data_IF_101797133167
#
_entry.id   IF_101797133167
#
_cell.length_a   1.000
_cell.length_b   1.000
_cell.length_c   1.000
_cell.angle_alpha   90.00
_cell.angle_beta   90.00
_cell.angle_gamma   90.00
#
_symmetry.space_group_name_H-M   'P 1'
#
loop_
_entity.id
_entity.type
_entity.pdbx_description
1 polymer ?
#
# COMPACT_ATOMS: atom_id res chain seq x y z
N UNK A 1 -11.94 -3.64 36.34
CA UNK A 1 -11.91 -2.68 35.32
C UNK A 1 -11.24 -3.66 34.30
N UNK A 2 -12.00 -3.29 32.89
CA UNK A 2 -11.67 -3.93 31.70
C UNK A 2 -10.14 -2.84 31.70
N UNK A 3 -9.27 -3.40 31.26
CA UNK A 3 -7.85 -2.44 30.69
C UNK A 3 -7.62 -2.20 29.56
N UNK A 4 -7.89 -1.47 29.30
CA UNK A 4 -7.46 -0.77 27.37
C UNK A 4 -6.25 -1.44 26.97
N UNK A 5 -5.84 -2.00 25.87
CA UNK A 5 -4.91 -2.32 25.03
C UNK A 5 -3.97 -2.76 26.01
N UNK A 6 -4.03 -4.08 26.98
CA UNK A 6 -3.03 -5.10 27.16
C UNK A 6 -2.04 -5.93 25.89
N UNK A 7 -1.37 -6.57 26.93
CA UNK A 7 -0.68 -7.89 25.66
C UNK A 7 -1.35 -8.42 25.00
N UNK A 8 -2.76 -8.61 25.49
CA UNK A 8 -3.97 -9.58 24.84
C UNK A 8 -5.05 -8.77 24.08
N UNK A 9 -4.49 -7.66 23.93
CA UNK A 9 -5.29 -6.89 22.66
C UNK A 9 -6.11 -7.44 21.46
N UNK A 10 -7.31 -7.00 21.30
CA UNK A 10 -7.99 -8.08 20.74
C UNK A 10 -8.12 -9.60 20.49
N UNK A 11 -7.25 -10.21 21.36
CA UNK A 11 -7.31 -11.46 21.40
C UNK A 11 -8.77 -12.45 22.55
N UNK A 12 -9.48 -12.47 22.07
CA UNK A 12 -10.68 -12.85 23.24
C UNK A 12 -10.64 -13.91 23.40
N UNK A 13 -9.67 -14.93 23.27
CA UNK A 13 -9.88 -16.78 23.26
C UNK A 13 -8.04 -17.18 23.75
N UNK A 14 -7.99 -18.18 24.04
CA UNK A 14 -6.70 -19.03 24.71
C UNK A 14 -6.18 -19.60 23.07
N UNK A 15 -6.72 -19.57 22.12
CA UNK A 15 -6.59 -20.44 21.16
C UNK A 15 -5.73 -19.32 20.27
N UNK A 16 -6.73 -17.96 20.25
CA UNK A 16 -6.16 -16.59 19.37
C UNK A 16 -4.93 -16.18 20.36
N UNK A 17 -4.68 -16.28 21.64
CA UNK A 17 -3.42 -15.99 22.46
C UNK A 17 -2.27 -16.66 21.89
N UNK A 18 -2.43 -18.17 22.01
CA UNK A 18 -1.47 -18.94 21.68
C UNK A 18 -1.19 -18.74 20.28
N UNK A 19 -2.02 -18.67 19.37
CA UNK A 19 -1.35 -18.34 17.53
C UNK A 19 -0.74 -16.85 17.58
N UNK A 20 -0.64 -16.04 18.46
CA UNK A 20 -0.58 -14.53 18.16
C UNK A 20 0.81 -14.48 19.42
N UNK A 21 0.71 -14.76 20.18
CA UNK A 21 2.35 -14.51 21.06
C UNK A 21 3.46 -15.53 20.87
N UNK A 22 2.96 -16.89 20.36
CA UNK A 22 3.85 -17.95 20.18
C UNK A 22 4.66 -18.23 18.56
N UNK A 23 3.41 -17.43 17.59
CA UNK A 23 3.73 -17.86 16.25
C UNK A 23 3.85 -16.54 15.35
N UNK A 24 2.49 -15.82 15.34
CA UNK A 24 2.30 -14.43 14.50
C UNK A 24 3.14 -13.40 15.30
N UNK A 25 3.47 -13.26 16.55
CA UNK A 25 3.98 -11.83 16.88
C UNK A 25 5.43 -11.41 16.49
N UNK A 26 6.61 -13.39 17.04
CA UNK A 26 8.04 -13.16 16.59
C UNK A 26 8.20 -13.44 15.18
N UNK A 27 7.01 -13.10 14.21
CA UNK A 27 7.59 -13.76 12.49
C UNK A 27 8.20 -12.24 12.54
N UNK A 28 9.20 -11.84 10.98
CA UNK A 28 9.65 -10.80 10.32
C UNK A 28 8.59 -10.18 9.68
N UNK A 29 8.57 -8.89 9.35
CA UNK A 29 7.58 -8.46 8.34
C UNK A 29 8.07 -8.25 6.68
N UNK A 30 7.82 -9.22 5.42
CA UNK A 30 7.68 -8.36 4.40
C UNK A 30 6.69 -7.56 3.96
N UNK A 31 7.13 -6.00 3.75
CA UNK A 31 6.00 -5.15 3.67
C UNK A 31 6.01 -4.77 2.05
N UNK A 32 5.40 -6.11 1.26
CA UNK A 32 5.53 -5.88 -0.03
C UNK A 32 5.21 -4.72 -0.82
N UNK A 33 4.51 -3.73 -0.47
CA UNK A 33 3.98 -2.60 -0.70
C UNK A 33 3.99 -1.00 0.23
N UNK A 34 4.82 -0.19 0.08
CA UNK A 34 4.76 1.01 1.18
C UNK A 34 4.95 2.35 -0.04
N UNK A 35 4.76 3.50 0.54
CA UNK A 35 5.49 4.72 0.04
C UNK A 35 6.46 5.52 1.09
N UNK A 36 7.23 4.42 1.49
CA UNK A 36 8.32 5.13 2.44
C UNK A 36 9.50 5.85 1.13
N UNK A 37 9.91 6.99 1.69
CA UNK A 37 11.08 7.95 1.02
C UNK A 37 12.22 6.97 0.92
N UNK A 38 12.59 6.16 -0.01
CA UNK A 38 13.95 5.72 -0.04
C UNK A 38 15.02 6.19 0.03
N UNK A 39 14.66 7.78 0.00
CA UNK A 39 15.98 8.79 0.08
C UNK A 39 16.06 8.24 2.05
N UNK A 40 15.28 8.67 2.37
CA UNK A 40 15.13 8.92 3.63
C UNK A 40 15.38 7.45 4.39
N UNK A 41 15.12 6.07 3.78
CA UNK A 41 15.97 4.63 4.27
C UNK A 41 17.63 4.95 4.16
N UNK A 42 17.81 5.51 2.47
CA UNK A 42 19.72 5.91 2.24
C UNK A 42 20.40 6.45 3.36
N UNK A 43 19.79 7.99 3.86
CA UNK A 43 20.07 8.85 4.56
C UNK A 43 20.13 8.46 6.23
N UNK A 44 18.97 7.30 6.37
CA UNK A 44 18.93 7.08 7.58
C UNK A 44 18.72 8.04 8.24
N UNK A 45 17.33 8.44 7.89
CA UNK A 45 16.74 9.76 8.56
C UNK A 45 16.58 9.53 9.85
N UNK A 46 17.54 10.89 10.61
CA UNK A 46 16.57 10.90 11.73
C UNK A 46 15.75 12.39 12.21
N UNK A 47 14.94 12.41 12.96
CA UNK A 47 14.18 13.13 13.04
C UNK A 47 13.98 13.36 14.48
N UNK A 48 13.65 14.70 14.01
CA UNK A 48 14.16 15.78 15.33
C UNK A 48 12.60 15.71 16.39
N UNK A 49 11.91 15.54 16.09
CA UNK A 49 11.00 15.33 17.05
C UNK A 49 9.67 14.43 16.62
N UNK A 50 8.48 14.30 17.82
CA UNK A 50 7.49 13.20 18.00
C UNK A 50 6.89 14.15 16.48
N UNK A 51 6.71 15.27 16.52
CA UNK A 51 5.65 15.88 15.61
C UNK A 51 5.99 15.54 14.43
N UNK A 52 7.04 15.54 14.06
CA UNK A 52 7.76 15.19 12.94
C UNK A 52 7.23 14.19 12.01
N UNK A 53 7.84 13.07 12.62
CA UNK A 53 7.58 11.90 12.51
C UNK A 53 5.82 11.19 12.18
N UNK A 54 5.48 11.77 12.89
CA UNK A 54 4.08 11.02 13.51
C UNK A 54 3.05 12.08 12.79
N UNK A 55 2.96 13.29 12.28
CA UNK A 55 1.96 14.61 11.15
C UNK A 55 2.57 14.45 10.08
N UNK A 56 3.69 14.37 9.63
CA UNK A 56 4.08 14.41 7.73
C UNK A 56 2.59 13.23 7.01
N UNK A 57 2.76 12.28 7.29
CA UNK A 57 1.74 11.63 7.01
C UNK A 57 0.79 10.38 7.38
N UNK A 58 0.16 9.45 7.20
CA UNK A 58 -0.98 9.14 6.02
C UNK A 58 -2.13 10.01 5.85
N UNK A 59 -1.70 11.21 6.38
CA UNK A 59 -3.19 12.13 5.98
C UNK A 59 -4.30 11.89 6.65
N UNK A 60 -4.37 10.52 7.87
CA UNK A 60 -5.17 10.86 8.47
C UNK A 60 -5.76 11.29 9.50
N UNK A 61 -4.52 11.35 10.17
CA UNK A 61 -4.33 12.49 11.26
C UNK A 61 -5.20 14.39 10.84
N UNK A 62 -4.78 14.11 9.57
CA UNK A 62 -5.56 15.30 9.27
C UNK A 62 -6.66 15.36 8.96
N UNK A 63 -7.04 14.78 8.37
CA UNK A 63 -8.42 14.30 8.23
C UNK A 63 -9.37 14.16 9.55
N UNK A 64 -8.94 13.72 10.73
CA UNK A 64 -9.15 13.89 11.79
C UNK A 64 -9.43 15.25 12.39
N UNK A 65 -8.20 15.90 12.35
CA UNK A 65 -7.92 17.17 12.62
C UNK A 65 -8.89 18.14 12.22
N UNK A 66 -9.16 18.41 10.73
CA UNK A 66 -10.23 18.78 9.90
C UNK A 66 -11.59 18.72 10.50
N UNK A 67 -12.05 17.64 10.80
CA UNK A 67 -13.02 16.97 11.05
C UNK A 67 -13.40 17.40 12.64
N UNK A 68 -12.68 17.87 13.32
CA UNK A 68 -12.58 18.32 14.96
C UNK A 68 -12.75 19.89 14.82
N UNK A 69 -12.52 20.45 13.49
CA UNK A 69 -12.42 21.65 13.68
C UNK A 69 -11.49 22.44 13.73
N UNK A 70 -9.78 21.74 14.26
CA UNK A 70 -8.81 22.51 13.52
C UNK A 70 -8.16 23.62 12.52
N UNK A 71 -7.99 24.38 12.70
CA UNK A 71 -7.62 24.91 11.49
C UNK A 71 -6.43 24.66 10.94
N UNK A 72 -6.31 24.77 9.58
CA UNK A 72 -5.24 24.15 8.66
C UNK A 72 -3.65 25.03 8.89
N UNK A 73 -3.93 26.26 9.28
CA UNK A 73 -2.54 26.08 9.99
C UNK A 73 -1.97 25.64 11.13
N UNK A 74 -2.56 24.80 11.99
CA UNK A 74 -2.03 23.58 12.55
C UNK A 74 -2.24 22.33 12.29
N UNK A 75 -2.03 22.39 10.96
CA UNK A 75 -2.38 20.97 10.11
C UNK A 75 -1.26 20.95 9.02
N UNK A 76 -1.29 21.84 8.18
CA UNK A 76 -0.29 21.83 7.20
C UNK A 76 0.70 23.28 6.95
N UNK A 77 0.43 23.72 7.87
CA UNK A 77 0.97 25.51 7.73
C UNK A 77 2.45 25.38 7.99
N UNK A 78 3.01 26.26 7.24
CA UNK A 78 4.44 26.43 7.20
C UNK A 78 4.40 27.22 8.55
N UNK A 79 3.77 27.83 9.03
CA UNK A 79 3.86 28.76 9.73
C UNK A 79 3.87 28.32 11.28
N UNK A 80 3.24 27.67 11.64
CA UNK A 80 2.83 27.11 13.18
C UNK A 80 4.52 25.77 13.19
N UNK A 81 4.73 25.59 14.52
CA UNK A 81 5.94 24.78 14.90
C UNK A 81 5.19 23.10 14.71
N UNK A 82 6.08 22.18 14.89
CA UNK A 82 5.71 20.92 15.21
C UNK A 82 5.09 20.73 16.76
N UNK A 83 5.54 21.53 17.55
CA UNK A 83 5.01 21.55 18.63
C UNK A 83 3.02 22.00 19.31
N UNK A 84 3.23 22.89 18.45
CA UNK A 84 1.49 23.37 18.13
C UNK A 84 0.96 22.45 17.61
N UNK A 85 1.52 21.88 16.31
CA UNK A 85 0.46 21.07 15.82
C UNK A 85 0.21 19.88 16.52
N UNK A 86 1.19 19.14 16.92
CA UNK A 86 1.26 18.12 18.37
C UNK A 86 0.23 17.92 19.11
N UNK A 87 0.22 19.56 19.75
CA UNK A 87 -1.10 19.78 20.61
C UNK A 87 -1.97 19.73 20.02
N UNK A 88 -1.99 20.48 19.19
CA UNK A 88 -3.78 19.80 18.34
C UNK A 88 -4.01 18.58 17.86
N UNK A 89 -2.92 17.63 17.76
CA UNK A 89 -3.31 16.28 17.70
C UNK A 89 -3.58 15.84 19.06
N UNK A 90 -2.59 16.44 20.15
CA UNK A 90 -3.32 15.42 21.52
C UNK A 90 -4.89 16.25 21.73
N UNK A 91 -4.79 17.70 21.54
CA UNK A 91 -6.16 17.92 22.35
C UNK A 91 -7.37 17.03 21.12
N UNK A 92 -7.02 16.45 19.95
CA UNK A 92 -7.62 15.49 19.03
C UNK A 92 -8.16 13.94 19.57
N UNK A 93 -7.14 13.93 19.89
CA UNK A 93 -6.98 12.43 20.20
C UNK A 93 -8.08 11.77 21.11
N UNK A 94 -8.25 11.93 22.05
CA UNK A 94 -9.73 12.22 23.82
C UNK A 94 -10.93 11.89 22.55
N UNK A 95 -11.01 12.45 21.08
CA UNK A 95 -12.42 12.85 20.29
C UNK A 95 -12.14 11.50 19.29
N UNK A 96 -11.35 10.65 19.39
CA UNK A 96 -11.45 10.02 18.22
C UNK A 96 -11.91 8.18 18.52
N UNK A 97 -12.46 8.03 19.70
CA UNK A 97 -12.56 6.81 20.66
C UNK A 97 -14.06 6.01 19.37
N UNK A 98 -13.64 4.84 19.19
CA UNK A 98 -14.01 4.25 17.79
C UNK A 98 -13.53 4.03 16.16
N UNK A 99 -12.24 5.61 16.26
CA UNK A 99 -11.81 5.54 14.93
C UNK A 99 -10.40 4.67 14.94
N UNK A 100 -10.42 3.85 14.02
CA UNK A 100 -8.67 3.01 14.37
C UNK A 100 -7.65 4.16 14.73
N UNK A 101 -7.42 5.59 14.34
CA UNK A 101 -6.17 6.17 14.99
C UNK A 101 -6.29 6.23 16.05
N UNK A 102 -7.27 6.21 17.25
CA UNK A 102 -7.33 6.02 18.71
C UNK A 102 -6.19 4.15 18.92
N UNK A 103 -6.61 3.26 18.37
CA UNK A 103 -5.41 1.93 17.77
C UNK A 103 -4.28 2.48 17.65
N UNK A 104 -4.08 3.13 16.50
CA UNK A 104 -2.67 3.09 15.75
C UNK A 104 -1.59 4.62 17.09
N UNK A 105 -2.47 5.30 17.49
CA UNK A 105 -1.68 6.57 17.90
C UNK A 105 -0.85 5.64 19.50
N UNK A 106 -1.86 4.75 20.00
CA UNK A 106 -1.28 3.80 21.41
C UNK A 106 -0.47 2.41 20.83
N UNK A 107 -0.71 2.09 20.29
CA UNK A 107 0.19 1.28 19.28
C UNK A 107 1.03 1.27 19.49
N UNK A 108 1.36 2.61 18.26
CA UNK A 108 2.87 3.40 18.13
C UNK A 108 3.82 3.87 19.41
N UNK A 109 3.09 4.32 20.14
CA UNK A 109 3.55 4.47 21.62
C UNK A 109 4.19 3.54 22.39
N UNK A 110 3.42 2.10 21.94
CA UNK A 110 3.70 0.97 22.43
C UNK A 110 5.21 0.63 21.71
N UNK A 111 5.36 0.63 20.59
CA UNK A 111 6.23 -0.12 19.98
C UNK A 111 6.32 1.14 18.32
N UNK A 112 7.40 2.02 18.43
CA UNK A 112 8.79 1.18 19.10
C UNK A 112 9.05 1.89 20.62
N UNK A 113 8.39 3.31 20.67
CA UNK A 113 8.51 3.99 21.88
C UNK A 113 8.68 3.51 23.56
N UNK A 114 7.89 1.91 23.83
CA UNK A 114 7.92 1.46 24.77
C UNK A 114 6.81 2.07 26.18
N UNK A 115 5.78 2.98 25.35
CA UNK A 115 4.90 3.84 26.51
C UNK A 115 3.86 2.57 26.71
N UNK A 116 3.21 2.86 27.78
CA UNK A 116 2.07 2.15 27.90
C UNK A 116 1.52 2.41 29.22
N UNK A 117 0.06 1.66 29.36
CA UNK A 117 -0.47 2.00 30.41
C UNK A 117 -1.07 3.38 30.54
N UNK A 118 -0.59 4.72 29.49
CA UNK A 118 -0.47 5.77 29.63
C UNK A 118 -1.36 5.96 28.31
N UNK A 119 -3.04 7.00 28.32
CA UNK A 119 -3.72 7.28 27.04
C UNK A 119 -3.14 8.89 26.92
N UNK A 120 -3.16 8.64 25.45
CA UNK A 120 -2.28 9.90 24.70
C UNK A 120 -3.68 10.90 24.55
N UNK A 121 -3.05 12.47 25.61
CA UNK A 121 -3.80 13.29 25.52
C UNK A 121 -3.80 14.68 25.88
N UNK A 122 -4.11 15.83 26.61
CA UNK A 122 -3.64 17.09 26.62
C UNK A 122 -2.64 16.57 28.21
N UNK A 123 -3.10 15.86 28.88
CA UNK A 123 -2.51 15.89 30.33
C UNK A 123 -1.18 14.82 30.20
N UNK A 124 -0.99 14.27 29.06
CA UNK A 124 0.26 13.19 28.76
C UNK A 124 1.05 13.60 27.85
N UNK A 125 0.28 14.37 26.92
CA UNK A 125 1.20 14.69 25.77
C UNK A 125 2.85 15.44 26.35
N UNK A 126 2.96 16.09 26.90
CA UNK A 126 4.28 17.11 26.82
C UNK A 126 4.93 15.90 27.57
N UNK A 127 4.82 14.81 28.65
CA UNK A 127 5.71 13.96 29.06
C UNK A 127 6.05 13.03 27.87
N UNK A 128 4.94 12.42 27.10
CA UNK A 128 5.82 11.48 26.21
C UNK A 128 6.20 12.40 24.60
N UNK A 129 6.25 13.78 24.46
CA UNK A 129 6.48 14.22 23.64
C UNK A 129 8.60 14.03 23.97
N UNK A 130 8.80 14.29 25.53
CA UNK A 130 9.75 14.62 25.98
C UNK A 130 10.63 13.25 25.96
N UNK A 131 10.28 12.42 26.09
CA UNK A 131 10.40 10.82 26.30
C UNK A 131 11.03 10.51 24.76
N UNK A 132 9.69 10.43 23.48
CA UNK A 132 10.14 9.99 22.45
C UNK A 132 11.17 10.70 21.59
N UNK A 133 11.08 12.30 22.16
CA UNK A 133 12.73 13.11 21.56
C UNK A 133 14.20 12.48 22.16
N UNK A 134 13.65 12.35 23.29
CA UNK A 134 15.41 11.66 23.37
C UNK A 134 14.95 10.29 23.09
N UNK A 135 14.39 9.40 22.74
CA UNK A 135 14.65 7.83 22.13
C UNK A 135 14.73 8.51 20.49
N UNK A 136 14.24 9.60 19.86
CA UNK A 136 14.53 9.77 18.07
C UNK A 136 15.99 9.91 18.03
N UNK A 137 16.40 10.60 19.25
CA UNK A 137 18.09 10.89 19.15
C UNK A 137 18.91 9.66 19.31
N UNK A 138 18.51 9.07 19.33
CA UNK A 138 19.45 7.49 19.42
C UNK A 138 19.08 6.51 17.99
N UNK A 139 20.39 6.38 17.70
CA UNK A 139 20.61 5.45 16.78
C UNK A 139 19.28 4.50 16.52
N UNK A 140 18.86 3.69 17.57
CA UNK A 140 18.09 3.01 16.98
C UNK A 140 16.47 3.39 16.85
N UNK A 141 16.51 4.52 16.71
CA UNK A 141 15.33 5.45 16.15
C UNK A 141 15.18 6.41 14.92
N UNK A 142 16.01 6.05 13.89
CA UNK A 142 16.62 6.63 12.45
C UNK A 142 15.56 5.44 12.41
N UNK A 143 15.40 6.06 11.06
CA UNK A 143 15.01 5.40 9.56
C UNK A 143 14.83 4.11 9.85
N UNK A 144 15.88 3.64 9.66
CA UNK A 144 16.53 2.29 9.54
C UNK A 144 16.47 1.07 11.07
N UNK A 145 16.84 2.15 12.19
CA UNK A 145 16.05 1.93 13.57
C UNK A 145 15.48 1.27 13.45
N UNK A 146 14.42 1.91 13.51
CA UNK A 146 12.56 1.87 13.71
C UNK A 146 12.90 0.21 13.15
N UNK A 147 12.91 0.24 11.56
CA UNK A 147 12.58 -0.84 10.65
C UNK A 147 13.18 -2.68 11.51
N UNK A 148 14.23 -2.05 11.86
CA UNK A 148 15.19 -3.28 12.55
C UNK A 148 14.38 -3.80 14.25
N UNK A 149 13.74 -2.20 14.80
CA UNK A 149 13.10 -3.12 15.89
C UNK A 149 11.98 -3.34 15.60
N UNK A 150 11.10 -2.84 14.61
CA UNK A 150 9.96 -3.75 14.12
C UNK A 150 10.25 -5.19 13.14
N UNK A 151 11.57 -5.30 13.42
CA UNK A 151 11.81 -7.15 13.01
C UNK A 151 11.27 -7.03 10.87
N UNK A 152 11.33 -5.71 10.06
CA UNK A 152 11.87 -5.93 9.06
C UNK A 152 12.41 -6.73 8.71
N UNK A 153 12.04 -7.23 7.44
CA UNK A 153 13.59 -7.90 6.58
C UNK A 153 13.09 -7.67 5.05
N UNK A 154 12.45 -7.26 4.14
CA UNK A 154 11.83 -6.64 3.34
C UNK A 154 10.68 -5.36 3.15
N UNK A 155 10.92 -4.71 2.33
CA UNK A 155 10.22 -3.35 1.93
C UNK A 155 9.73 -3.16 0.37
N UNK A 156 8.79 -3.58 -0.18
CA UNK A 156 8.37 -2.45 -1.66
C UNK A 156 8.05 -1.24 -1.74
N UNK A 157 9.13 -0.44 -1.98
CA UNK A 157 9.11 1.38 -2.09
C UNK A 157 7.78 1.08 -3.68
N UNK A 158 7.32 2.55 -3.94
CA UNK A 158 6.44 2.60 -4.91
C UNK A 158 6.60 3.97 -5.65
N UNK A 159 7.55 3.54 -6.87
CA UNK A 159 8.23 4.51 -7.44
C UNK A 159 7.77 4.31 -9.20
N UNK A 160 8.31 5.86 -9.58
CA UNK A 160 7.62 6.10 -11.10
C UNK A 160 8.79 5.86 -11.92
N UNK A 161 8.24 5.30 -12.98
CA UNK A 161 8.86 4.75 -14.37
C UNK A 161 10.11 5.90 -14.53
N UNK A 162 10.06 7.13 -14.35
CA UNK A 162 11.05 7.70 -14.43
C UNK A 162 12.31 8.39 -13.74
N UNK A 163 11.90 7.17 -12.12
CA UNK A 163 13.02 7.71 -11.10
C UNK A 163 14.04 7.27 -11.50
N UNK A 164 15.22 7.67 -10.64
CA UNK A 164 16.74 7.24 -10.79
C UNK A 164 16.96 6.10 -10.44
N UNK A 165 15.96 5.59 -8.81
CA UNK A 165 16.48 4.41 -8.39
C UNK A 165 17.81 4.51 -7.49
N UNK A 166 19.01 5.95 -7.35
CA UNK A 166 19.60 5.93 -7.14
C UNK A 166 20.47 5.42 -5.35
N UNK A 167 19.09 5.80 -4.96
CA UNK A 167 18.80 5.35 -3.18
C UNK A 167 18.48 3.83 -3.16
N UNK A 168 18.01 3.12 -4.31
CA UNK A 168 17.65 1.62 -3.77
C UNK A 168 19.38 1.18 -4.34
N UNK A 169 19.73 1.77 -4.99
CA UNK A 169 21.33 1.18 -5.54
C UNK A 169 22.49 1.16 -4.70
N UNK A 170 22.32 2.70 -3.31
CA UNK A 170 23.01 2.77 -2.62
C UNK A 170 22.52 2.14 -1.45
N UNK A 171 21.31 1.76 -1.09
CA UNK A 171 21.01 1.33 -0.57
C UNK A 171 21.73 -0.70 -0.21
N UNK A 172 21.49 -0.84 -1.82
CA UNK A 172 21.60 -2.38 -1.92
C UNK A 172 23.15 -2.60 -2.38
N UNK A 173 24.25 -1.44 -1.86
CA UNK A 173 25.59 -1.41 -1.99
C UNK A 173 25.99 -1.23 -0.27
N UNK A 174 25.23 -1.17 0.44
CA UNK A 174 25.36 -0.71 1.95
C UNK A 174 24.96 -1.47 2.65
N UNK A 175 26.66 -2.25 3.73
CA UNK A 175 26.80 -3.65 4.07
C UNK A 175 26.03 -3.38 5.35
N UNK A 176 26.14 -2.06 5.68
CA UNK A 176 25.58 -1.72 7.31
C UNK A 176 23.61 -1.84 7.36
N UNK A 177 23.08 -2.23 6.15
CA UNK A 177 21.85 -2.51 6.20
C UNK A 177 21.55 -3.95 5.55
N UNK A 178 20.66 -5.06 6.44
CA UNK A 178 20.13 -6.39 6.04
C UNK A 178 19.10 -6.24 5.22
N UNK A 179 18.11 -5.13 5.68
CA UNK A 179 16.27 -4.89 5.10
C UNK A 179 16.97 -4.97 3.59
N UNK A 180 16.47 -5.37 2.99
CA UNK A 180 15.90 -5.42 1.33
C UNK A 180 14.72 -4.52 1.30
N UNK A 181 15.42 -3.61 0.19
CA UNK A 181 14.68 -2.27 -0.06
C UNK A 181 14.37 -2.60 -1.79
N UNK A 182 13.28 -3.10 -2.31
CA UNK A 182 13.21 -3.31 -3.51
C UNK A 182 11.84 -2.03 -4.00
N UNK A 183 12.49 -1.42 -5.53
CA UNK A 183 11.73 -0.38 -6.01
C UNK A 183 9.96 -1.49 -6.84
N UNK A 184 8.90 -0.67 -6.84
CA UNK A 184 8.12 -1.29 -7.48
C UNK A 184 7.64 -0.60 -8.45
N UNK A 185 7.28 -0.91 -9.72
CA UNK A 185 7.12 0.09 -10.93
C UNK A 185 5.76 0.34 -10.68
N UNK A 186 5.20 2.06 -10.60
CA UNK A 186 3.95 2.57 -10.92
C UNK A 186 4.25 3.18 -11.87
N UNK A 187 3.29 2.96 -13.03
CA UNK A 187 3.51 3.79 -14.55
C UNK A 187 1.81 4.28 -14.40
N UNK A 188 1.30 4.95 -13.31
CA UNK A 188 0.11 5.84 -13.48
C UNK A 188 -0.13 6.84 -14.71
N UNK A 189 0.75 7.68 -14.69
CA UNK A 189 1.08 9.17 -15.42
C UNK A 189 1.07 8.76 -16.68
N UNK A 190 1.61 7.04 -17.15
CA UNK A 190 1.85 6.33 -18.57
C UNK A 190 0.45 5.75 -19.37
N UNK A 191 -0.34 5.37 -18.42
CA UNK A 191 -1.80 5.29 -18.71
C UNK A 191 -3.11 6.11 -18.62
N UNK A 192 -2.69 7.16 -17.70
CA UNK A 192 -3.73 7.96 -17.76
C UNK A 192 -3.58 9.28 -18.30
N UNK A 193 -3.93 8.44 -19.51
CA UNK A 193 -3.55 9.92 -20.87
C UNK A 193 -4.67 11.28 -20.85
N UNK A 194 -5.76 11.08 -19.97
CA UNK A 194 -6.66 12.34 -19.83
C UNK A 194 -6.14 13.46 -19.43
N UNK A 195 -5.24 12.70 -18.43
CA UNK A 195 -5.10 14.13 -17.40
C UNK A 195 -3.85 15.23 -18.07
N UNK A 196 -4.23 16.01 -17.77
CA UNK A 196 -3.24 17.61 -18.32
C UNK A 196 -2.17 17.08 -18.49
N UNK A 197 -1.22 16.91 -17.58
CA UNK A 197 -0.10 16.39 -16.70
C UNK A 197 0.37 15.60 -18.26
N UNK A 198 -0.34 14.79 -18.90
CA UNK A 198 0.27 13.21 -19.47
C UNK A 198 1.22 13.84 -20.40
N UNK A 199 1.44 14.79 -21.40
CA UNK A 199 2.44 15.18 -22.48
C UNK A 199 3.62 15.48 -21.97
N UNK A 200 3.83 16.54 -20.59
CA UNK A 200 4.68 16.72 -19.44
C UNK A 200 5.28 15.82 -19.28
N UNK A 201 4.54 14.49 -18.52
CA UNK A 201 4.99 13.57 -18.20
C UNK A 201 5.59 12.97 -19.67
N UNK A 202 5.11 12.80 -20.32
CA UNK A 202 5.71 11.84 -21.42
C UNK A 202 7.47 12.44 -22.21
N UNK A 203 7.08 13.76 -22.02
CA UNK A 203 8.98 14.15 -22.07
C UNK A 203 9.45 14.41 -20.99
N UNK A 204 9.62 14.18 -19.52
CA UNK A 204 10.21 13.48 -18.46
C UNK A 204 10.52 11.50 -19.03
N UNK A 205 9.73 10.72 -19.43
CA UNK A 205 9.72 9.63 -19.53
C UNK A 205 10.69 9.46 -21.50
N UNK A 206 10.85 10.32 -21.95
CA UNK A 206 11.43 10.60 -22.94
C UNK A 206 12.65 10.68 -22.70
N UNK A 207 13.41 11.83 -21.97
CA UNK A 207 14.26 12.23 -21.25
C UNK A 207 15.18 10.67 -20.18
N UNK A 208 14.30 10.04 -19.69
CA UNK A 208 14.73 9.19 -18.71
C UNK A 208 14.75 7.73 -19.14
N UNK A 209 14.27 7.66 -20.61
CA UNK A 209 14.66 6.54 -21.15
C UNK A 209 16.07 6.52 -22.66
N UNK A 210 15.91 8.09 -22.51
CA UNK A 210 16.61 8.14 -24.16
C UNK A 210 15.85 7.88 -25.00
N UNK A 211 14.88 8.17 -25.64
CA UNK A 211 13.91 7.74 -26.57
C UNK A 211 12.89 8.87 -26.83
N UNK A 212 12.84 9.15 -28.38
CA UNK A 212 11.62 9.94 -28.56
C UNK A 212 10.19 9.53 -28.71
N UNK A 213 9.30 10.07 -28.53
CA UNK A 213 7.94 9.34 -28.30
C UNK A 213 6.91 10.06 -29.39
N UNK A 214 6.59 9.36 -30.57
CA UNK A 214 5.80 10.17 -31.56
C UNK A 214 4.66 8.95 -31.78
N UNK A 215 4.82 7.32 -31.43
CA UNK A 215 4.29 6.66 -31.63
C UNK A 215 4.03 5.63 -30.54
N UNK A 216 3.40 4.73 -30.63
CA UNK A 216 2.67 4.07 -29.58
C UNK A 216 3.70 2.75 -29.25
N UNK A 217 4.67 2.50 -30.69
CA UNK A 217 5.80 1.73 -30.38
C UNK A 217 6.81 2.48 -29.71
N UNK A 218 7.11 3.44 -30.12
CA UNK A 218 8.10 4.28 -29.38
C UNK A 218 8.21 4.39 -27.93
N UNK A 219 6.57 4.38 -27.42
CA UNK A 219 6.08 4.43 -26.44
C UNK A 219 6.86 3.02 -25.35
N UNK A 220 6.35 1.96 -26.49
CA UNK A 220 7.09 0.56 -25.57
C UNK A 220 8.56 0.36 -25.29
N UNK A 221 9.16 1.28 -26.48
CA UNK A 221 10.93 0.77 -26.49
C UNK A 221 11.23 1.81 -25.17
N UNK A 222 10.95 2.97 -25.18
CA UNK A 222 10.82 3.95 -23.45
C UNK A 222 10.45 3.05 -22.39
N UNK A 223 9.24 2.57 -22.36
CA UNK A 223 8.76 1.57 -21.09
C UNK A 223 9.70 0.33 -20.90
N UNK A 224 10.32 -0.19 -22.22
CA UNK A 224 10.85 -1.48 -22.06
C UNK A 224 12.71 -1.39 -21.34
N UNK A 225 12.96 0.19 -21.84
CA UNK A 225 14.71 0.66 -21.30
C UNK A 225 14.26 0.73 -19.93
N UNK A 226 13.10 1.34 -19.32
CA UNK A 226 12.55 1.54 -17.98
C UNK A 226 12.30 0.41 -16.78
N UNK A 227 11.71 -0.47 -17.51
CA UNK A 227 11.61 -1.91 -16.89
C UNK A 227 12.58 -2.58 -16.56
N UNK A 228 14.10 -2.85 -17.61
CA UNK A 228 15.00 -2.98 -17.30
C UNK A 228 15.87 -2.44 -16.65
N UNK A 229 16.14 -0.91 -16.78
CA UNK A 229 16.37 -0.42 -15.33
C UNK A 229 15.88 -0.95 -13.89
N UNK A 230 14.51 -0.79 -13.59
CA UNK A 230 14.00 -1.39 -12.64
C UNK A 230 13.89 -2.43 -12.11
N UNK A 231 14.46 -3.87 -13.26
CA UNK A 231 15.05 -4.73 -13.18
C UNK A 231 16.13 -5.39 -12.45
N UNK A 232 17.16 -4.46 -13.05
CA UNK A 232 18.80 -4.34 -12.74
C UNK A 232 18.55 -3.56 -11.27
N UNK A 233 17.95 -2.57 -10.56
CA UNK A 233 17.10 -2.57 -9.09
C UNK A 233 16.86 -3.39 -8.50
N UNK A 234 16.16 -4.47 -9.07
CA UNK A 234 15.83 -5.76 -7.89
C UNK A 234 14.30 -5.54 -7.92
N UNK A 235 14.13 -4.60 -8.99
CA UNK A 235 12.48 -4.47 -9.39
C UNK A 235 11.87 -6.14 -8.94
N UNK A 236 10.69 -6.12 -8.77
CA UNK A 236 9.88 -7.62 -8.65
C UNK A 236 7.94 -7.72 -8.64
N UNK A 237 7.55 -6.20 -8.53
CA UNK A 237 6.32 -5.62 -8.50
C UNK A 237 6.31 -4.59 -9.17
N UNK A 238 4.68 -4.58 -9.60
CA UNK A 238 4.19 -3.58 -10.48
C UNK A 238 3.13 -2.95 -9.50
N UNK A 239 2.49 -1.81 -9.89
CA UNK A 239 1.57 -1.37 -8.95
C UNK A 239 0.80 -0.39 -9.88
N UNK A 240 -1.14 0.12 -9.80
CA UNK A 240 -1.60 0.61 -10.58
C UNK A 240 -2.35 1.53 -9.78
N UNK A 241 -2.97 2.47 -9.85
CA UNK A 241 -3.92 3.69 -9.42
C UNK A 241 -4.91 3.66 -10.15
N UNK A 242 -5.92 2.72 -10.37
CA UNK A 242 -6.98 2.75 -11.28
C UNK A 242 -8.31 3.63 -10.43
N UNK A 243 -8.53 5.27 -10.74
CA UNK A 243 -9.92 5.50 -10.18
C UNK A 243 -11.34 5.56 -11.20
N UNK A 244 -10.48 5.07 -12.36
CA UNK A 244 -11.51 4.92 -13.68
C UNK A 244 -11.28 3.87 -14.19
N UNK A 245 -11.48 2.57 -14.14
CA UNK A 245 -11.52 1.10 -14.86
C UNK A 245 -12.25 1.14 -16.03
N UNK A 246 -11.47 1.48 -17.06
CA UNK A 246 -11.70 1.76 -18.41
C UNK A 246 -11.45 0.40 -19.34
N UNK A 247 -12.35 0.10 -20.38
CA UNK A 247 -11.81 -1.60 -20.90
C UNK A 247 -12.33 -1.07 -22.23
N UNK A 248 -11.62 -1.21 -23.60
CA UNK A 248 -12.43 -1.21 -24.79
C UNK A 248 -11.15 -2.01 -25.61
N UNK A 249 -11.37 -2.92 -26.75
CA UNK A 249 -10.24 -4.13 -27.06
C UNK A 249 -9.44 -3.42 -27.66
N UNK A 250 -8.37 -3.71 -27.52
CA UNK A 250 -7.05 -3.05 -28.17
C UNK A 250 -7.03 -3.28 -29.36
N UNK A 251 -7.10 -1.86 -30.03
CA UNK A 251 -7.24 -1.72 -31.81
C UNK A 251 -5.44 -1.53 -32.32
N UNK A 252 -5.71 -2.56 -33.79
CA UNK A 252 -3.86 -1.62 -34.13
C UNK A 252 -3.21 -0.28 -33.82
N UNK A 253 -1.95 -0.59 -33.86
CA UNK A 253 -0.91 0.74 -33.63
C UNK A 253 -1.38 1.27 -34.68
N UNK A 254 -1.88 1.84 -35.89
CA UNK A 254 -2.46 2.54 -36.64
C UNK A 254 -3.21 3.63 -35.97
N UNK A 255 -4.58 2.95 -35.27
CA UNK A 255 -5.52 3.94 -34.58
C UNK A 255 -4.71 4.35 -32.97
N UNK A 256 -4.04 3.24 -31.99
CA UNK A 256 -2.83 3.70 -31.18
C UNK A 256 -2.48 5.35 -31.07
N UNK A 257 -1.65 5.07 -32.48
CA UNK A 257 -0.69 6.47 -33.07
C UNK A 257 -1.49 7.33 -33.25
N UNK A 258 -2.39 6.96 -33.60
CA UNK A 258 -3.51 8.76 -33.78
C UNK A 258 -4.21 9.08 -32.85
N UNK A 259 -4.06 8.11 -31.40
CA UNK A 259 -4.85 8.53 -30.12
C UNK A 259 -4.00 9.20 -29.92
N UNK A 260 -2.45 8.97 -29.59
CA UNK A 260 -1.44 9.89 -28.97
C UNK A 260 -1.35 10.99 -29.81
N UNK A 261 -1.18 10.85 -30.84
CA UNK A 261 -1.05 12.47 -31.60
C UNK A 261 -1.62 13.46 -31.88
N UNK A 262 -3.05 13.02 -31.36
CA UNK A 262 -4.11 13.77 -31.13
C UNK A 262 -4.43 14.56 -29.84
N UNK A 263 -3.68 13.77 -28.93
CA UNK A 263 -3.40 14.04 -27.57
C UNK A 263 -1.91 14.98 -27.11
N UNK A 264 -0.96 14.65 -27.85
CA UNK A 264 0.33 15.39 -28.17
C UNK A 264 -0.42 16.79 -28.72
N UNK A 265 -1.08 16.76 -30.33
CA UNK A 265 -1.43 17.95 -30.28
C UNK A 265 -2.71 18.85 -29.78
N UNK A 266 -2.89 18.71 -28.34
CA UNK A 266 -3.84 19.36 -27.09
C UNK A 266 -4.92 18.99 -27.92
N UNK A 267 -5.21 17.87 -28.82
CA UNK A 267 -6.35 17.60 -28.75
C UNK A 267 -7.41 16.37 -27.93
N UNK A 268 -9.01 17.02 -27.85
CA UNK A 268 -10.06 16.84 -27.11
C UNK A 268 -9.91 14.92 -27.08
N UNK A 269 -9.67 13.78 -26.60
CA UNK A 269 -9.81 12.46 -26.49
C UNK A 269 -11.87 11.86 -26.57
N UNK A 270 -11.86 11.10 -27.32
CA UNK A 270 -13.21 10.65 -26.69
C UNK A 270 -13.25 9.79 -25.53
N UNK A 271 -13.68 9.30 -24.93
CA UNK A 271 -13.68 7.80 -24.09
C UNK A 271 -13.55 6.84 -24.29
N UNK A 272 -14.24 6.27 -25.28
CA UNK A 272 -13.77 5.38 -26.57
C UNK A 272 -11.79 5.01 -27.04
N UNK A 273 -11.49 6.02 -27.03
CA UNK A 273 -10.20 6.57 -27.41
C UNK A 273 -9.22 6.45 -26.39
N UNK A 274 -9.40 6.73 -24.97
CA UNK A 274 -8.90 7.03 -23.57
C UNK A 274 -9.13 5.21 -23.56
N UNK A 275 -10.02 4.96 -23.33
CA UNK A 275 -10.18 3.51 -22.82
C UNK A 275 -9.50 2.47 -23.96
N UNK A 276 -9.48 2.77 -25.22
CA UNK A 276 -8.14 2.10 -26.35
C UNK A 276 -7.21 2.03 -25.63
N UNK A 277 -6.49 3.20 -25.43
CA UNK A 277 -5.35 3.39 -24.98
C UNK A 277 -4.91 3.28 -23.78
N UNK A 278 -5.62 2.72 -23.09
CA UNK A 278 -5.45 2.76 -21.07
C UNK A 278 -5.24 1.35 -21.42
N UNK A 279 -6.15 0.44 -22.58
CA UNK A 279 -6.41 -0.93 -22.16
C UNK A 279 -4.70 -1.55 -22.80
N UNK A 280 -4.14 -0.45 -23.98
CA UNK A 280 -3.29 -1.23 -24.93
C UNK A 280 -1.98 -1.22 -23.96
N UNK A 281 -2.09 -0.01 -23.26
CA UNK A 281 -0.68 0.42 -22.30
C UNK A 281 -0.73 -0.75 -20.77
N UNK A 282 -1.95 -0.89 -20.52
CA UNK A 282 -2.18 -2.34 -19.56
C UNK A 282 -1.84 -3.44 -19.61
N UNK A 283 -2.50 -4.06 -20.96
CA UNK A 283 -2.21 -5.47 -21.40
C UNK A 283 -1.01 -5.43 -21.55
N UNK A 284 -0.49 -4.44 -22.49
CA UNK A 284 1.41 -4.32 -23.14
C UNK A 284 2.37 -4.51 -21.33
N UNK A 285 2.08 -3.72 -20.73
CA UNK A 285 2.32 -3.84 -19.78
C UNK A 285 2.17 -5.34 -18.85
N UNK A 286 1.13 -5.74 -18.57
CA UNK A 286 0.75 -7.11 -17.94
C UNK A 286 1.62 -8.12 -18.84
N UNK A 287 2.13 -8.68 -20.17
CA UNK A 287 2.92 -9.02 -20.83
C UNK A 287 4.08 -8.94 -20.27
N UNK A 288 4.73 -7.92 -20.40
CA UNK A 288 5.91 -8.00 -19.49
C UNK A 288 5.94 -8.20 -18.50
N UNK A 289 4.93 -8.05 -17.00
CA UNK A 289 4.94 -8.18 -15.94
C UNK A 289 4.69 -9.80 -16.08
N UNK A 290 4.63 -10.66 -16.71
CA UNK A 290 4.27 -12.16 -16.66
C UNK A 290 5.71 -12.41 -17.78
N UNK A 291 5.95 -12.19 -18.05
CA UNK A 291 7.16 -12.49 -19.26
C UNK A 291 8.56 -12.73 -18.18
N UNK A 292 8.40 -11.05 -16.97
CA UNK A 292 9.86 -11.18 -16.07
C UNK A 292 9.61 -11.68 -14.55
N UNK A 293 7.69 -12.59 -14.49
CA UNK A 293 7.78 -13.08 -13.56
C UNK A 293 7.58 -12.22 -12.70
N UNK A 294 7.13 -11.00 -12.49
CA UNK A 294 6.66 -9.77 -11.92
C UNK A 294 5.02 -10.16 -10.98
N UNK A 295 5.20 -9.69 -10.19
CA UNK A 295 3.68 -9.42 -9.19
C UNK A 295 2.97 -8.22 -10.03
N UNK A 296 1.71 -8.32 -10.55
CA UNK A 296 0.87 -6.93 -10.77
C UNK A 296 -0.36 -6.09 -9.76
N UNK A 297 -0.09 -5.47 -9.15
CA UNK A 297 -1.24 -4.68 -8.12
C UNK A 297 -1.74 -4.18 -8.94
N UNK A 298 -3.59 -4.13 -8.49
CA UNK A 298 -4.15 -3.20 -9.25
C UNK A 298 -5.09 -2.50 -8.24
N UNK A 299 -4.68 -1.03 -7.61
CA UNK A 299 -5.72 -0.70 -6.57
C UNK A 299 -6.55 0.70 -7.29
N UNK A 300 -8.28 -0.08 -7.07
CA UNK A 300 -9.10 0.16 -7.72
C UNK A 300 -10.14 1.21 -7.01
N UNK A 301 -10.39 2.55 -7.51
CA UNK A 301 -11.88 3.02 -7.35
C UNK A 301 -11.70 4.13 -5.98
N UNK A 302 -10.71 4.90 -6.14
CA UNK A 302 -10.36 6.18 -5.62
C UNK A 302 -11.36 7.04 -6.45
N UNK A 303 -12.42 7.68 -5.24
CA UNK A 303 -12.12 9.46 -6.35
C UNK A 303 -11.19 10.38 -5.14
N UNK A 304 -10.47 10.88 -6.22
CA UNK A 304 -9.24 12.11 -5.88
C UNK A 304 -9.42 13.32 -5.93
N UNK A 305 -8.95 14.41 -5.31
CA UNK A 305 -9.06 15.88 -5.23
C UNK A 305 -10.33 16.12 -5.14
N UNK A 306 -11.43 15.54 -4.29
CA UNK A 306 -12.83 16.21 -4.47
C UNK A 306 -12.89 17.83 -4.07
N UNK A 307 -12.01 18.37 -2.82
CA UNK A 307 -12.00 19.51 -2.55
C UNK A 307 -10.89 20.69 -3.41
N UNK A 308 -11.73 21.31 -4.64
CA UNK A 308 -11.27 22.10 -5.46
C UNK A 308 -10.20 23.11 -4.72
N UNK A 309 -11.19 23.68 -3.76
CA UNK A 309 -10.44 24.93 -2.56
C UNK A 309 -8.99 24.70 -2.50
N UNK A 310 -8.97 23.34 -1.67
CA UNK A 310 -7.82 22.85 -0.57
C UNK A 310 -6.86 22.25 -1.59
N UNK A 311 -7.22 21.66 -2.74
CA UNK A 311 -6.50 21.13 -3.57
C UNK A 311 -5.49 22.37 -4.63
N UNK A 312 -6.18 23.79 -4.54
CA UNK A 312 -5.65 24.86 -4.89
C UNK A 312 -4.11 25.46 -4.35
N UNK A 313 -4.46 25.12 -2.80
CA UNK A 313 -3.69 25.15 -1.76
C UNK A 313 -2.59 24.26 -1.25
N UNK A 314 -2.79 23.01 -1.47
CA UNK A 314 -2.06 21.96 -0.96
C UNK A 314 -1.74 21.20 -1.64
N UNK A 315 -2.30 20.86 -3.41
CA UNK A 315 -2.25 19.99 -4.08
C UNK A 315 -2.82 18.68 -3.50
N UNK A 316 -2.27 17.53 -4.42
CA UNK A 316 -2.71 16.43 -3.95
C UNK A 316 -2.09 15.59 -3.04
N UNK A 317 -3.04 14.29 -2.58
CA UNK A 317 -2.29 13.09 -1.57
C UNK A 317 -2.61 14.01 -0.28
N UNK A 318 -2.99 15.00 -0.03
CA UNK A 318 -3.18 15.95 1.19
C UNK A 318 -4.86 15.67 2.23
N UNK A 319 -5.25 14.44 1.80
CA UNK A 319 -6.56 13.67 2.48
C UNK A 319 -7.71 13.98 2.38
N UNK A 320 -8.05 14.66 0.98
CA UNK A 320 -9.10 15.11 0.36
C UNK A 320 -9.57 13.78 -0.82
N UNK A 321 -9.40 12.77 -0.61
CA UNK A 321 -9.36 11.88 -1.28
C UNK A 321 -10.42 11.05 -0.86
N UNK A 322 -11.41 10.27 -1.28
CA UNK A 322 -12.28 9.19 -0.82
C UNK A 322 -12.50 7.79 -1.76
N UNK A 323 -13.65 6.62 -1.33
CA UNK A 323 -14.83 6.08 -1.80
C UNK A 323 -15.14 6.15 -2.80
N UNK A 324 -14.81 5.60 -4.02
CA UNK A 324 -15.94 5.80 -5.50
C UNK A 324 -16.34 4.98 -6.00
N UNK A 325 -17.36 4.72 -6.44
CA UNK A 325 -18.13 3.67 -6.75
C UNK A 325 -18.44 3.23 -8.12
N UNK A 326 -17.76 3.27 -8.85
CA UNK A 326 -17.93 3.19 -10.35
C UNK A 326 -18.32 1.29 -10.55
N UNK A 327 -19.27 0.85 -11.45
CA UNK A 327 -19.53 -0.50 -11.75
C UNK A 327 -17.57 -1.25 -12.38
N UNK A 328 -17.02 -2.07 -11.55
CA UNK A 328 -16.00 -2.48 -12.31
C UNK A 328 -15.81 -4.02 -12.81
N UNK A 329 -16.84 -4.83 -12.39
CA UNK A 329 -16.93 -6.25 -12.76
C UNK A 329 -16.71 -6.78 -14.37
N UNK A 330 -17.23 -5.87 -15.20
CA UNK A 330 -17.13 -6.16 -16.77
C UNK A 330 -15.80 -5.71 -16.62
N UNK A 331 -15.23 -4.52 -16.48
CA UNK A 331 -14.00 -3.64 -17.11
C UNK A 331 -12.61 -4.83 -16.72
N UNK A 332 -12.80 -5.09 -15.33
CA UNK A 332 -11.59 -5.88 -14.45
C UNK A 332 -11.67 -7.17 -15.50
N UNK A 333 -13.08 -7.91 -15.54
CA UNK A 333 -12.84 -9.29 -16.39
C UNK A 333 -12.12 -9.78 -17.77
N UNK A 334 -12.56 -8.01 -18.63
CA UNK A 334 -11.79 -8.43 -19.54
C UNK A 334 -10.67 -8.01 -20.21
N UNK A 335 -10.14 -6.92 -18.89
CA UNK A 335 -8.78 -6.61 -18.89
C UNK A 335 -7.79 -8.05 -18.39
N UNK A 336 -8.35 -8.63 -17.79
CA UNK A 336 -7.58 -9.49 -17.08
C UNK A 336 -7.66 -10.76 -17.95
N UNK A 337 -8.69 -11.07 -18.33
CA UNK A 337 -8.97 -11.89 -19.69
C UNK A 337 -8.28 -11.52 -21.26
N UNK A 338 -7.60 -9.86 -20.91
CA UNK A 338 -6.62 -9.94 -21.95
C UNK A 338 -5.42 -10.20 -22.31
N UNK A 339 -5.01 -10.52 -20.55
CA UNK A 339 -3.25 -10.64 -20.94
C UNK A 339 -3.72 -12.09 -20.05
N UNK A 340 -4.91 -12.96 -20.49
CA UNK A 340 -4.71 -14.47 -20.09
C UNK A 340 -5.33 -15.11 -20.94
N UNK A 341 -5.91 -14.55 -21.89
CA UNK A 341 -6.03 -15.30 -22.80
C UNK A 341 -4.98 -15.93 -24.21
N UNK A 342 -3.82 -15.12 -24.40
CA UNK A 342 -2.65 -15.68 -24.64
C UNK A 342 -1.76 -16.61 -23.41
N UNK A 343 -1.81 -16.61 -22.40
CA UNK A 343 -1.79 -17.12 -21.28
C UNK A 343 -0.42 -16.39 -20.69
N UNK A 344 -0.82 -14.99 -20.55
CA UNK A 344 0.50 -14.12 -20.26
C UNK A 344 -0.43 -12.96 -19.01
N UNK A 345 -1.03 -13.36 -18.68
CA UNK A 345 -1.38 -12.89 -16.96
C UNK A 345 -0.60 -12.63 -16.05
N UNK A 346 -0.17 -12.17 -15.13
CA UNK A 346 1.36 -11.98 -14.53
C UNK A 346 0.58 -12.49 -13.09
N UNK A 347 1.56 -13.26 -11.64
CA UNK A 347 0.97 -13.25 -10.88
C UNK A 347 -0.04 -11.49 -10.05
N UNK A 348 -1.00 -11.57 -9.67
CA UNK A 348 -1.69 -10.75 -9.70
C UNK A 348 -2.33 -10.48 -8.18
N UNK A 349 -2.37 -9.12 -7.29
CA UNK A 349 -2.63 -8.72 -6.74
C UNK A 349 -4.51 -7.63 -6.76
N UNK A 350 -5.33 -7.84 -6.66
CA UNK A 350 -6.36 -7.22 -6.78
C UNK A 350 -7.03 -6.42 -5.06
N UNK A 351 -7.24 -5.44 -5.30
CA UNK A 351 -7.79 -4.52 -4.03
C UNK A 351 -8.94 -3.15 -4.77
N UNK A 352 -9.93 -3.29 -3.87
CA UNK A 352 -10.83 -2.54 -4.20
C UNK A 352 -11.04 -1.52 -2.77
N UNK A 353 -11.32 -0.47 -3.30
CA UNK A 353 -11.62 0.71 -2.21
C UNK A 353 -12.73 1.10 -1.61
N UNK A 354 -13.79 0.48 -2.27
CA UNK A 354 -15.37 0.22 -1.98
C UNK A 354 -15.51 -1.16 -1.75
N UNK A 355 -16.05 -1.38 -0.04
CA UNK A 355 -15.78 -2.74 0.42
C UNK A 355 -17.10 -3.30 -0.10
N UNK A 356 -18.22 -2.70 -0.57
CA UNK A 356 -19.26 -3.14 -1.76
C UNK A 356 -18.33 -4.00 -2.79
N UNK A 357 -17.95 -3.75 -3.54
CA UNK A 357 -16.88 -5.06 -4.23
C UNK A 357 -15.79 -6.22 -3.73
N UNK A 358 -16.11 -5.88 -2.83
CA UNK A 358 -15.34 -7.11 -1.91
C UNK A 358 -15.40 -9.09 -2.14
N UNK A 359 -16.44 -9.18 -2.19
CA UNK A 359 -17.38 -10.33 -3.24
C UNK A 359 -17.52 -10.37 -4.53
N UNK A 360 -17.31 -9.03 -5.23
CA UNK A 360 -16.57 -9.17 -6.86
C UNK A 360 -15.43 -9.59 -6.86
N UNK A 361 -14.50 -8.94 -6.13
CA UNK A 361 -13.03 -8.90 -6.43
C UNK A 361 -12.73 -10.66 -5.92
N UNK A 362 -13.21 -11.56 -4.99
CA UNK A 362 -13.16 -12.43 -4.20
C UNK A 362 -13.88 -13.73 -4.76
N UNK A 363 -14.22 -13.38 -6.01
CA UNK A 363 -14.87 -14.17 -6.92
C UNK A 363 -14.36 -14.08 -8.40
N UNK A 364 -13.89 -12.65 -8.52
CA UNK A 364 -13.15 -13.00 -10.07
C UNK A 364 -11.37 -13.50 -9.63
N UNK A 365 -10.94 -13.14 -8.95
CA UNK A 365 -9.98 -14.07 -8.67
C UNK A 365 -9.93 -15.65 -8.98
N UNK A 366 -11.05 -16.46 -8.59
CA UNK A 366 -11.22 -17.57 -8.85
C UNK A 366 -11.33 -17.84 -10.45
N UNK A 367 -11.25 -17.02 -11.51
CA UNK A 367 -11.19 -16.96 -12.95
C UNK A 367 -10.07 -17.19 -13.66
N UNK A 368 -9.15 -17.08 -12.69
CA UNK A 368 -7.43 -16.64 -13.55
C UNK A 368 -6.84 -17.35 -12.94
N UNK A 369 -6.91 -18.40 -11.76
CA UNK A 369 -5.66 -19.18 -11.02
C UNK A 369 -5.11 -19.93 -12.31
N UNK A 370 -3.59 -20.44 -11.68
CA UNK A 370 -2.58 -20.74 -12.77
C UNK A 370 -1.75 -21.74 -11.85
N UNK A 371 -1.39 -22.93 -12.43
CA UNK A 371 -0.36 -24.37 -12.04
C UNK A 371 0.62 -23.49 -11.66
N UNK A 372 1.43 -24.18 -10.56
CA UNK A 372 2.42 -24.26 -10.26
C UNK A 372 2.70 -23.02 -9.17
N UNK A 373 1.75 -22.47 -8.64
CA UNK A 373 1.56 -21.81 -8.23
C UNK A 373 0.22 -21.58 -6.62
N UNK A 374 0.69 -21.34 -5.62
CA UNK A 374 -0.39 -21.18 -4.80
C UNK A 374 -0.92 -19.91 -4.66
N UNK A 375 -2.10 -19.74 -5.30
CA UNK A 375 -2.92 -18.61 -5.26
C UNK A 375 -2.47 -17.39 -6.02
N UNK A 376 -2.01 -17.85 -7.60
CA UNK A 376 -1.80 -16.96 -8.80
C UNK A 376 -2.05 -15.64 -8.50
N UNK A 377 -4.03 -15.74 -8.55
CA UNK A 377 -4.61 -14.03 -8.33
C UNK A 377 -5.27 -14.25 -7.00
N UNK A 378 -4.82 -13.00 -6.23
CA UNK A 378 -4.90 -12.65 -4.84
C UNK A 378 -5.82 -11.46 -4.65
N UNK A 379 -6.70 -12.06 -3.75
CA UNK A 379 -7.77 -10.51 -3.20
C UNK A 379 -6.92 -10.13 -2.01
N UNK A 380 -6.40 -9.20 -2.30
CA UNK A 380 -5.42 -7.76 -1.11
C UNK A 380 -5.90 -7.87 -0.06
N UNK A 381 -5.46 -7.30 1.02
CA UNK A 381 -5.49 -7.29 2.35
C UNK A 381 -6.99 -5.72 2.27
N UNK A 382 -7.69 -5.21 3.65
CA UNK A 382 -8.10 -4.33 3.55
C UNK A 382 -7.58 -2.80 3.24
N UNK A 383 -7.75 -2.54 1.98
CA UNK A 383 -6.90 -1.11 1.72
C UNK A 383 -7.22 0.18 2.16
N UNK A 384 -6.52 1.03 2.48
CA UNK A 384 -6.55 2.22 2.92
C UNK A 384 -8.20 2.09 3.82
N UNK A 385 -8.63 3.04 3.47
CA UNK A 385 -9.93 3.21 4.47
C UNK A 385 -10.35 1.98 4.85
N UNK A 386 -10.44 0.59 4.43
CA UNK A 386 -10.67 -0.72 5.05
C UNK A 386 -9.32 -1.01 5.48
N UNK A 387 -8.38 -0.82 5.62
CA UNK A 387 -7.31 -0.56 6.73
C UNK A 387 -7.74 -0.78 8.22
N UNK A 388 -8.62 -1.62 8.64
CA UNK A 388 -8.86 -1.10 10.09
C UNK A 388 -10.01 -2.78 10.94
N UNK A 389 -10.29 -2.70 11.79
CA UNK A 389 -10.45 -4.04 12.03
C UNK A 389 -11.49 -4.20 11.32
N UNK A 390 -12.98 -3.39 11.13
CA UNK A 390 -13.91 -3.62 10.50
C UNK A 390 -13.71 -4.41 8.53
N UNK A 391 -12.98 -3.39 8.09
CA UNK A 391 -12.45 -3.98 6.68
C UNK A 391 -12.24 -5.05 6.58
N UNK A 392 -10.80 -5.11 7.45
CA UNK A 392 -9.96 -6.36 7.71
C UNK A 392 -11.06 -7.45 7.96
N UNK A 393 -11.65 -7.77 8.80
CA UNK A 393 -12.54 -9.24 8.79
C UNK A 393 -13.08 -8.91 7.74
N UNK A 394 -14.20 -8.22 6.91
CA UNK A 394 -14.98 -8.13 6.16
C UNK A 394 -14.19 -8.31 4.61
N UNK A 395 -13.05 -8.42 4.53
CA UNK A 395 -11.98 -8.75 3.56
C UNK A 395 -11.42 -10.43 3.38
N UNK A 396 -11.34 -10.33 5.30
CA UNK A 396 -10.56 -12.03 5.58
C UNK A 396 -11.92 -12.90 5.37
N UNK A 397 -13.09 -12.42 5.77
CA UNK A 397 -14.64 -13.20 5.37
C UNK A 397 -14.55 -13.52 3.81
N UNK A 398 -14.78 -12.75 3.18
CA UNK A 398 -14.71 -13.04 1.89
C UNK A 398 -13.57 -13.68 1.21
N UNK A 399 -12.36 -13.30 1.58
CA UNK A 399 -11.21 -14.36 0.94
C UNK A 399 -11.65 -15.89 1.33
N UNK A 400 -12.16 -16.19 2.72
CA UNK A 400 -11.68 -17.34 3.49
C UNK A 400 -13.26 -18.13 2.83
N UNK A 401 -14.05 -17.41 2.67
CA UNK A 401 -15.70 -18.01 1.65
C UNK A 401 -15.42 -18.47 0.20
N UNK A 402 -14.36 -17.51 0.13
CA UNK A 402 -14.24 -17.39 -2.22
C UNK A 402 -12.97 -17.97 -2.67
N UNK A 403 -12.32 -18.35 -1.64
CA UNK A 403 -10.85 -17.87 -1.83
C UNK A 403 -9.85 -19.35 -1.15
N UNK A 404 -8.71 -18.99 -0.75
CA UNK A 404 -8.18 -19.73 -0.15
C UNK A 404 -6.99 -19.13 1.50
N UNK A 405 -7.67 -18.74 2.05
CA UNK A 405 -7.04 -17.93 3.36
C UNK A 405 -5.51 -18.87 3.65
N UNK A 406 -5.64 -19.64 3.69
CA UNK A 406 -4.08 -20.08 3.66
C UNK A 406 -2.88 -19.80 2.65
N UNK A 407 -3.32 -19.64 1.46
CA UNK A 407 -2.63 -18.86 0.74
C UNK A 407 -2.30 -17.58 0.42
N UNK A 408 -3.02 -16.90 1.10
CA UNK A 408 -3.39 -14.94 1.32
C UNK A 408 -1.73 -14.68 1.54
N UNK A 409 -1.84 -13.42 0.83
CA UNK A 409 -0.01 -13.21 0.69
C UNK A 409 -0.24 -11.83 2.23
N UNK A 410 -1.02 -12.22 2.41
CA UNK A 410 -1.20 -11.12 3.86
C UNK A 410 -0.99 -9.67 3.92
N UNK A 411 -0.32 -9.06 4.99
CA UNK A 411 -0.62 -7.56 5.10
C UNK A 411 0.42 -6.77 4.81
N UNK A 412 0.60 -5.59 4.64
CA UNK A 412 1.31 -4.58 3.79
C UNK A 412 0.62 -3.45 4.43
N UNK A 413 1.77 -2.44 4.72
CA UNK A 413 1.14 -1.22 5.35
C UNK A 413 0.91 -0.02 4.54
N UNK A 414 0.83 0.15 2.90
CA UNK A 414 0.50 1.50 1.93
C UNK A 414 0.79 2.31 2.87
N UNK A 415 1.98 2.81 3.24
CA UNK A 415 2.18 4.18 4.19
C UNK A 415 3.46 4.43 3.90
N UNK A 416 3.56 6.02 4.03
CA UNK A 416 5.01 6.66 3.86
C UNK A 416 5.27 6.79 5.88
N UNK A 417 4.85 6.33 6.61
CA UNK A 417 5.36 6.63 8.11
C UNK A 417 6.30 5.49 8.00
N UNK A 418 7.47 5.95 8.75
CA UNK A 418 8.04 4.25 9.63
C UNK A 418 7.55 4.28 10.99
N UNK A 419 7.02 4.53 11.45
CA UNK A 419 5.74 4.16 12.66
C UNK A 419 4.51 2.98 11.99
N UNK A 420 4.07 3.05 10.39
CA UNK A 420 3.05 2.14 10.32
C UNK A 420 2.73 0.64 10.55
N UNK A 421 4.67 0.15 10.81
CA UNK A 421 4.30 -1.53 11.22
C UNK A 421 3.68 -2.02 12.51
N UNK A 422 3.21 -1.00 12.84
CA UNK A 422 2.19 -1.23 14.39
C UNK A 422 0.87 -2.07 13.13
N UNK A 423 0.48 -1.88 12.13
CA UNK A 423 -0.59 -1.60 10.99
C UNK A 423 -0.53 -3.49 10.88
N UNK A 424 0.88 -3.99 11.07
CA UNK A 424 0.90 -5.51 11.07
C UNK A 424 0.48 -5.86 11.98
N UNK A 425 1.19 -5.18 13.42
CA UNK A 425 0.63 -6.06 14.48
C UNK A 425 -1.28 -6.26 15.25
N UNK A 426 -1.75 -5.15 14.03
CA UNK A 426 -2.89 -4.56 14.42
C UNK A 426 -3.74 -5.96 13.79
N UNK A 427 -2.91 -6.37 12.51
CA UNK A 427 -3.65 -7.31 11.39
C UNK A 427 -3.68 -8.68 11.89
N UNK A 428 -2.08 -9.01 12.51
CA UNK A 428 -2.20 -10.16 12.78
C UNK A 428 -2.94 -10.55 14.35
N UNK A 429 -3.36 -9.42 15.28
CA UNK A 429 -4.19 -9.65 16.26
C UNK A 429 -5.01 -10.28 15.75
N UNK A 430 -5.90 -9.36 14.75
CA UNK A 430 -7.14 -9.57 14.03
C UNK A 430 -7.30 -10.95 13.63
N UNK A 431 -6.07 -11.35 12.47
CA UNK A 431 -6.13 -12.68 12.16
C UNK A 431 -6.19 -13.71 13.20
N UNK A 432 -5.43 -13.55 14.25
CA UNK A 432 -5.72 -14.86 14.78
C UNK A 432 -6.40 -15.05 15.82
N UNK A 433 -7.25 -13.72 16.58
CA UNK A 433 -8.35 -13.71 16.85
C UNK A 433 -9.86 -14.23 16.09
N UNK A 434 -9.68 -14.52 14.61
CA UNK A 434 -10.38 -14.95 13.76
C UNK A 434 -10.34 -16.42 14.08
N UNK A 435 -9.30 -16.96 13.73
CA UNK A 435 -8.83 -18.11 13.53
C UNK A 435 -9.08 -19.26 14.73
N UNK A 436 -8.85 -18.37 16.05
CA UNK A 436 -8.81 -18.91 17.50
C UNK A 436 -10.54 -19.10 17.36
N UNK A 437 -11.38 -17.84 16.83
CA UNK A 437 -12.84 -17.76 17.30
C UNK A 437 -13.48 -19.20 16.38
N UNK A 438 -13.12 -19.35 15.23
CA UNK A 438 -13.29 -20.47 14.39
C UNK A 438 -13.06 -22.12 14.89
N UNK A 439 -11.55 -22.21 15.72
CA UNK A 439 -11.70 -23.11 16.42
C UNK A 439 -11.89 -23.55 17.64
N UNK A 440 -12.21 -22.42 17.94
CA UNK A 440 -13.12 -22.19 19.84
C UNK A 440 -14.19 -23.25 19.34
N UNK A 441 -15.63 -22.23 18.52
CA UNK A 441 -16.45 -22.37 18.23
C UNK A 441 -17.01 -24.29 17.44
N UNK A 442 -15.50 -24.61 17.32
CA UNK A 442 -15.49 -26.18 16.32
C UNK A 442 -16.34 -25.73 14.60
N UNK A 443 -15.89 -24.99 14.40
CA UNK A 443 -15.92 -24.59 12.58
C UNK A 443 -14.66 -25.06 11.74
N UNK A 444 -13.49 -25.22 12.41
CA UNK A 444 -12.26 -25.99 12.23
C UNK A 444 -11.19 -26.65 13.35
N UNK A 445 -10.72 -27.46 12.91
CA UNK A 445 -9.90 -28.18 13.43
C UNK A 445 -8.90 -27.86 14.58
N UNK A 446 -8.56 -27.36 15.99
CA UNK A 446 -8.51 -26.86 17.02
C UNK A 446 -7.13 -27.81 17.01
N UNK A 447 -6.19 -27.78 15.72
CA UNK A 447 -4.60 -28.63 15.88
C UNK A 447 -3.57 -27.34 15.57
N UNK A 448 -3.27 -27.16 16.41
CA UNK A 448 -2.00 -26.52 16.39
C UNK A 448 -1.14 -26.36 15.50
N UNK A 449 -0.76 -27.57 15.16
CA UNK A 449 0.56 -27.90 13.80
C UNK A 449 -0.61 -27.20 12.51
N UNK A 450 -1.51 -27.30 12.38
CA UNK A 450 -1.81 -26.55 10.96
C UNK A 450 -2.37 -25.38 11.34
N UNK A 451 -2.50 -25.00 12.35
CA UNK A 451 -3.17 -23.41 12.91
C UNK A 451 -1.84 -22.16 12.97
N UNK A 452 -0.91 -23.09 12.95
CA UNK A 452 0.38 -22.02 13.76
C UNK A 452 1.02 -22.30 12.42
N UNK A 453 1.25 -23.11 11.21
CA UNK A 453 1.92 -23.21 10.27
C UNK A 453 0.95 -21.96 9.10
N UNK A 454 -0.50 -22.21 8.79
CA UNK A 454 -1.45 -21.44 8.31
C UNK A 454 -0.96 -19.57 8.68
N UNK A 455 -1.14 -19.52 10.31
CA UNK A 455 -0.59 -18.51 10.90
C UNK A 455 1.11 -17.87 10.34
N UNK A 456 2.23 -18.39 10.38
CA UNK A 456 3.14 -18.19 9.86
C UNK A 456 3.11 -17.89 8.26
N UNK A 457 2.48 -18.74 7.61
CA UNK A 457 2.43 -18.84 5.93
C UNK A 457 1.71 -16.81 5.88
N UNK A 458 0.74 -16.75 6.54
CA UNK A 458 0.08 -15.55 6.46
C UNK A 458 1.02 -14.40 6.26
N UNK A 459 1.54 -14.58 7.71
CA UNK A 459 2.47 -13.32 8.22
C UNK A 459 3.28 -12.97 7.55
N UNK A 460 4.11 -13.99 6.67
CA UNK A 460 5.12 -13.97 6.35
C UNK A 460 5.69 -14.71 4.76
N UNK A 461 5.71 -16.25 5.04
CA UNK A 461 6.03 -16.78 4.05
C UNK A 461 5.32 -17.09 2.75
N UNK A 462 4.27 -16.66 2.73
CA UNK A 462 3.20 -16.49 1.48
C UNK A 462 3.90 -15.53 0.41
N UNK A 463 4.39 -14.44 1.69
CA UNK A 463 4.57 -12.86 0.53
C UNK A 463 5.68 -13.02 0.04
N UNK A 464 6.91 -13.54 1.27
CA UNK A 464 8.29 -14.06 0.59
C UNK A 464 8.11 -14.97 -0.45
N UNK A 465 7.47 -16.19 -0.67
CA UNK A 465 7.06 -16.84 -1.62
C UNK A 465 6.77 -16.42 -3.01
N UNK A 466 5.64 -15.49 -2.89
CA UNK A 466 4.91 -15.09 -4.16
C UNK A 466 5.25 -13.86 -5.04
N UNK A 467 6.56 -13.08 -4.29
CA UNK A 467 7.01 -12.50 -4.53
C UNK A 467 8.39 -12.77 -5.26
N UNK A 468 8.56 -14.09 -5.28
CA UNK A 468 10.07 -14.68 -5.81
C UNK A 468 9.82 -14.93 -7.29
N UNK A 469 10.82 -14.02 -7.96
CA UNK A 469 10.87 -14.74 -9.28
C UNK A 469 11.52 -15.79 -9.53
N UNK A 470 10.10 -16.32 -10.34
CA UNK A 470 10.24 -18.16 -10.80
C UNK A 470 10.84 -18.00 -12.07
#
# INVERSE_FOLDING_TARGET
>A
MATFMTEDFLLKNDIARTLYHKYAAPMPIYDFHCHLSPQEIADDRRFDNLGQIWLEGDHYKWRALRSAGVDESLITGKETSDYEKYMAWANTVPKTLGNPLYHWTHLELRRPFGITGTLFGPDTAESIWTQCNEKLATPAFSARGIMQQMNVRMVGTTDDPIDSLEYHRQIAADDSIDIEVAPSWRPDKVFKIELDGFVDYLGKLEAAADVSITRFDDLRQALTRRLDHFAACGCRASDHGIETLRFAPVPDDAQLDAILGKRLAGETLSELEIAQFTTAVLVWLGRQYAARGWVMQLHIGAIRNNNTRMFRLLGPDTGFDSIGDNNISWALSRLLDSMDVTNELPKTILYCLNPRDNEVLATMIGNFQGPGIAGKVQFGSGWWFNDQKDGMLRQLEQLSQMGLLSQFVGMLTDSRSFLSYTRHEYFRRILCNLLGQWAQDGEIPDDEAMLSRMVQDICFNNAQRYFTIK
#
